data_IF_491059436969
#
_entry.id   IF_491059436969
#
_cell.length_a   1.000
_cell.length_b   1.000
_cell.length_c   1.000
_cell.angle_alpha   90.00
_cell.angle_beta   90.00
_cell.angle_gamma   90.00
#
_symmetry.space_group_name_H-M   'P 1'
#
loop_
_entity.id
_entity.type
_entity.pdbx_description
1 polymer ?
#
# COMPACT_ATOMS: atom_id res chain seq x y z
N UNK A 1 -0.79 28.60 19.36
CA UNK A 1 -1.49 27.95 18.50
C UNK A 1 -0.70 28.47 17.12
N UNK A 2 -0.12 29.98 16.83
CA UNK A 2 0.62 30.37 15.82
C UNK A 2 1.64 29.61 15.69
N UNK A 3 2.32 29.54 17.19
CA UNK A 3 3.86 28.48 16.50
C UNK A 3 3.50 27.13 16.47
N UNK A 4 2.53 26.60 16.16
CA UNK A 4 2.77 25.23 16.04
C UNK A 4 2.69 25.31 14.42
N UNK A 5 1.66 26.17 13.66
CA UNK A 5 1.24 26.33 12.41
C UNK A 5 2.76 26.60 11.80
N UNK A 6 3.32 27.70 12.33
CA UNK A 6 4.77 27.99 12.09
C UNK A 6 5.65 26.85 12.10
N UNK A 7 5.89 26.20 13.55
CA UNK A 7 6.78 24.96 13.35
C UNK A 7 6.61 24.05 12.32
N UNK A 8 4.94 23.35 11.84
CA UNK A 8 4.39 22.29 10.61
C UNK A 8 5.06 23.26 9.03
N UNK A 9 4.83 24.79 9.16
CA UNK A 9 5.61 25.21 7.47
C UNK A 9 6.72 25.14 7.36
N UNK A 10 8.04 25.10 8.86
CA UNK A 10 8.98 25.13 9.24
C UNK A 10 9.89 23.85 9.18
N UNK A 11 9.01 22.78 9.64
CA UNK A 11 9.29 21.86 9.12
C UNK A 11 9.00 20.52 8.09
N UNK A 12 7.65 21.04 7.50
CA UNK A 12 7.62 20.68 5.65
C UNK A 12 8.97 21.18 5.02
N UNK A 13 9.25 22.34 5.05
CA UNK A 13 10.28 22.79 4.23
C UNK A 13 11.77 21.82 4.96
N UNK A 14 11.97 21.84 5.71
CA UNK A 14 12.74 21.20 6.13
C UNK A 14 12.88 19.22 5.35
N UNK A 15 11.62 19.02 5.68
CA UNK A 15 11.84 17.84 5.39
C UNK A 15 11.72 17.47 3.71
N UNK A 16 11.28 18.55 3.00
CA UNK A 16 11.64 18.50 1.15
C UNK A 16 12.81 18.43 1.01
N UNK A 17 13.41 19.59 1.99
CA UNK A 17 15.61 19.94 1.73
C UNK A 17 16.35 18.33 2.00
N UNK A 18 15.30 17.58 2.88
CA UNK A 18 16.21 16.03 3.54
C UNK A 18 15.77 15.18 2.40
N UNK A 19 14.14 15.78 2.04
CA UNK A 19 13.81 13.98 1.08
C UNK A 19 14.73 14.30 -0.15
N UNK A 20 14.29 15.87 -1.24
CA UNK A 20 14.94 16.00 -1.87
C UNK A 20 16.92 16.01 -2.16
N UNK A 21 17.68 16.25 -0.98
CA UNK A 21 19.14 15.45 -0.79
C UNK A 21 19.15 14.22 -0.73
N UNK A 22 18.30 13.60 0.15
CA UNK A 22 18.21 12.12 -0.14
C UNK A 22 18.20 11.25 -1.11
N UNK A 23 17.41 11.98 -1.44
CA UNK A 23 16.57 10.78 -3.08
C UNK A 23 17.84 10.60 -4.30
N UNK A 24 18.32 12.12 -4.03
CA UNK A 24 19.90 11.85 -4.58
C UNK A 24 20.92 10.59 -5.01
N UNK A 25 21.04 10.00 -2.99
CA UNK A 25 21.35 9.31 -3.10
C UNK A 25 20.60 7.58 -2.98
N UNK A 26 19.37 8.38 -2.64
CA UNK A 26 18.73 6.66 -3.20
C UNK A 26 18.21 6.02 -4.50
N UNK A 27 18.16 6.93 -5.95
CA UNK A 27 18.23 7.03 -7.26
C UNK A 27 19.56 6.11 -7.38
N UNK A 28 20.84 6.79 -6.81
CA UNK A 28 21.96 5.90 -7.36
C UNK A 28 22.49 4.48 -6.51
N UNK A 29 21.63 4.19 -5.61
CA UNK A 29 21.53 2.89 -5.15
C UNK A 29 20.56 2.32 -5.99
N UNK A 30 19.67 2.45 -6.51
CA UNK A 30 18.26 2.03 -7.49
C UNK A 30 18.81 1.71 -9.10
N UNK A 31 20.09 2.41 -9.44
CA UNK A 31 20.93 2.50 -10.51
C UNK A 31 21.71 1.24 -10.70
N UNK A 32 21.81 0.29 -9.58
CA UNK A 32 22.78 -0.96 -9.36
C UNK A 32 21.71 -1.70 -9.66
N UNK A 33 22.09 -2.87 -10.81
CA UNK A 33 21.19 -3.36 -11.66
C UNK A 33 20.43 -4.70 -11.12
N UNK A 34 19.63 -4.50 -11.08
CA UNK A 34 18.55 -5.08 -10.49
C UNK A 34 18.86 -6.70 -9.90
N UNK A 35 19.66 -7.50 -10.56
CA UNK A 35 20.12 -8.75 -10.94
C UNK A 35 21.04 -9.10 -9.15
N UNK A 36 21.88 -8.18 -8.58
CA UNK A 36 22.24 -7.94 -7.50
C UNK A 36 22.09 -6.97 -6.59
N UNK A 37 21.32 -6.15 -6.78
CA UNK A 37 20.29 -5.55 -5.79
C UNK A 37 19.50 -6.49 -5.34
N UNK A 38 18.60 -7.11 -5.79
CA UNK A 38 17.23 -8.19 -4.94
C UNK A 38 18.25 -8.94 -4.30
N UNK A 39 19.18 -9.82 -4.50
CA UNK A 39 19.46 -10.75 -3.45
C UNK A 39 20.00 -9.45 -1.76
N UNK A 40 20.88 -8.59 -2.49
CA UNK A 40 20.92 -7.60 -1.01
C UNK A 40 20.12 -7.40 -0.43
N UNK A 41 18.80 -6.49 -0.88
CA UNK A 41 17.69 -6.20 -0.08
C UNK A 41 16.93 -7.78 0.54
N UNK A 42 17.54 -8.97 0.10
CA UNK A 42 16.82 -10.27 -0.06
C UNK A 42 17.17 -10.59 1.37
N UNK A 43 19.15 -10.81 1.55
CA UNK A 43 19.58 -10.83 2.66
C UNK A 43 19.00 -9.98 3.72
N UNK A 44 19.21 -8.86 3.36
CA UNK A 44 19.02 -7.54 4.30
C UNK A 44 17.34 -7.83 5.46
N UNK A 45 16.33 -8.26 4.68
CA UNK A 45 15.79 -8.96 4.91
C UNK A 45 14.86 -9.73 6.01
N UNK A 46 16.06 -10.76 5.71
CA UNK A 46 16.01 -11.81 6.28
C UNK A 46 16.44 -11.67 7.62
N UNK A 47 18.29 -10.84 7.86
CA UNK A 47 18.80 -10.29 8.94
C UNK A 47 17.72 -9.47 9.70
N UNK A 48 16.89 -8.83 8.91
CA UNK A 48 16.07 -7.98 9.72
C UNK A 48 14.82 -8.19 10.60
N UNK A 49 14.70 -9.34 9.69
CA UNK A 49 13.46 -10.01 10.58
C UNK A 49 14.16 -11.57 11.76
N UNK A 50 15.01 -11.80 11.50
CA UNK A 50 16.12 -12.54 12.86
C UNK A 50 16.18 -11.26 13.77
N UNK A 51 16.66 -10.34 13.68
CA UNK A 51 17.09 -9.62 14.60
C UNK A 51 15.70 -8.73 15.26
N UNK A 52 14.29 -8.87 14.85
CA UNK A 52 13.62 -8.81 15.72
C UNK A 52 13.15 -9.36 17.14
N UNK A 53 12.92 -10.74 16.75
CA UNK A 53 12.86 -11.73 17.45
C UNK A 53 13.98 -12.59 18.22
N UNK A 54 14.87 -12.80 17.36
CA UNK A 54 16.32 -13.83 17.69
C UNK A 54 15.13 -14.97 17.24
N UNK A 55 14.36 -15.32 16.42
CA UNK A 55 13.75 -16.98 16.30
C UNK A 55 13.52 -17.68 14.58
N UNK A 56 14.52 -18.52 14.53
CA UNK A 56 15.00 -19.45 13.43
C UNK A 56 13.38 -19.29 12.47
N UNK A 57 12.00 -19.47 13.32
CA UNK A 57 10.82 -19.58 13.06
C UNK A 57 10.31 -18.31 11.76
N UNK A 58 10.97 -16.77 12.70
CA UNK A 58 10.72 -15.70 11.53
C UNK A 58 11.53 -15.49 10.15
N UNK A 59 12.59 -15.87 10.29
CA UNK A 59 13.27 -16.33 8.70
C UNK A 59 12.65 -17.43 7.75
N UNK A 60 12.05 -18.91 8.58
CA UNK A 60 11.27 -19.53 7.43
C UNK A 60 9.92 -18.93 6.83
N UNK A 61 9.20 -17.94 7.97
CA UNK A 61 8.25 -17.34 7.48
C UNK A 61 8.51 -16.27 6.08
N UNK A 62 9.92 -15.31 6.40
CA UNK A 62 10.13 -14.40 5.02
C UNK A 62 10.55 -15.48 3.65
N UNK A 63 11.06 -16.56 3.81
CA UNK A 63 11.39 -17.70 2.96
C UNK A 63 9.92 -18.16 2.80
N UNK A 64 9.09 -18.29 3.24
CA UNK A 64 7.79 -18.93 2.60
C UNK A 64 7.19 -17.91 1.99
N UNK A 65 6.64 -16.81 2.86
CA UNK A 65 6.18 -15.45 1.90
C UNK A 65 7.03 -14.79 0.38
N UNK A 66 8.47 -14.95 0.86
CA UNK A 66 9.08 -14.51 -0.54
C UNK A 66 9.12 -15.52 -1.44
N UNK A 67 8.79 -16.65 -1.42
CA UNK A 67 8.41 -17.56 -1.94
C UNK A 67 7.00 -17.19 -3.05
N UNK A 68 5.88 -17.35 -2.31
CA UNK A 68 4.75 -17.20 -2.63
C UNK A 68 4.55 -15.48 -3.41
N UNK A 69 5.27 -14.60 -2.92
CA UNK A 69 5.46 -13.58 -3.59
C UNK A 69 6.19 -13.61 -5.32
N UNK A 70 6.97 -14.73 -5.06
CA UNK A 70 7.52 -15.24 -6.57
C UNK A 70 6.75 -15.97 -7.26
N UNK A 71 5.65 -16.37 -6.77
CA UNK A 71 4.67 -17.24 -7.67
C UNK A 71 3.50 -15.99 -8.20
N UNK A 72 4.00 -15.10 -7.18
CA UNK A 72 2.84 -13.86 -7.64
C UNK A 72 3.02 -13.19 -9.04
N UNK A 73 4.88 -12.93 -8.93
CA UNK A 73 5.28 -12.27 -10.29
C UNK A 73 4.66 -12.96 -11.25
N UNK A 74 4.97 -14.46 -11.12
CA UNK A 74 4.55 -15.46 -12.10
C UNK A 74 3.01 -15.21 -12.96
N UNK A 75 2.60 -14.91 -11.71
CA UNK A 75 0.93 -15.10 -12.01
C UNK A 75 0.48 -13.57 -12.82
N UNK A 76 1.40 -12.74 -12.77
CA UNK A 76 1.45 -11.45 -13.47
C UNK A 76 0.39 -10.50 -12.51
N UNK A 77 -0.39 -10.75 -11.08
CA UNK A 77 -0.91 -10.39 -10.39
C UNK A 77 -0.24 -8.68 -9.80
N UNK A 78 -0.65 -7.58 -10.41
CA UNK A 78 -0.12 -6.14 -9.65
C UNK A 78 0.26 -6.38 -8.12
N UNK A 79 1.77 -6.86 -8.09
CA UNK A 79 2.06 -6.60 -6.23
C UNK A 79 1.73 -5.28 -5.70
N UNK A 80 1.71 -4.09 -5.86
CA UNK A 80 1.16 -2.44 -5.72
C UNK A 80 -0.28 -3.10 -5.00
N UNK A 81 -1.16 -3.29 -5.82
CA UNK A 81 -2.56 -3.55 -5.18
C UNK A 81 -2.89 -4.20 -3.59
N UNK A 82 -1.73 -5.47 -4.15
CA UNK A 82 -1.45 -6.32 -2.73
C UNK A 82 -1.14 -5.94 -1.57
N UNK A 83 -0.20 -5.02 -1.75
CA UNK A 83 0.18 -4.76 -0.66
C UNK A 83 -0.05 -3.65 -0.03
N UNK A 84 -0.90 -2.83 -0.78
CA UNK A 84 -1.83 -1.87 -0.39
C UNK A 84 -2.94 -2.16 0.05
N UNK A 85 -3.76 -3.67 -0.06
CA UNK A 85 -4.71 -4.18 0.03
C UNK A 85 -4.13 -4.79 1.97
N UNK A 86 -3.58 -5.08 1.79
CA UNK A 86 -2.55 -6.03 2.50
C UNK A 86 -1.95 -4.59 4.15
N UNK A 87 -1.62 -3.69 3.51
CA UNK A 87 -1.52 -2.91 4.74
C UNK A 87 -2.73 -1.91 5.11
N UNK A 88 -4.14 -1.33 4.30
CA UNK A 88 -5.41 -0.99 4.90
C UNK A 88 -6.35 -1.99 5.23
N UNK A 89 -6.06 -3.75 5.26
CA UNK A 89 -7.29 -4.62 5.67
C UNK A 89 -7.23 -4.09 6.82
N UNK A 90 -5.94 -4.36 7.69
CA UNK A 90 -6.25 -4.11 8.79
C UNK A 90 -6.57 -2.81 9.78
N UNK A 91 -6.44 -1.76 9.17
CA UNK A 91 -6.80 -0.38 8.79
C UNK A 91 -8.31 0.02 8.75
N UNK A 92 -9.18 -1.03 7.95
CA UNK A 92 -10.17 -1.36 7.56
C UNK A 92 -11.13 -1.97 8.36
N UNK A 93 -10.48 -3.08 9.15
CA UNK A 93 -11.07 -3.65 9.68
C UNK A 93 -11.46 -3.15 11.09
N UNK A 94 -10.07 -2.40 11.59
CA UNK A 94 -10.25 -2.05 12.62
C UNK A 94 -11.03 -0.41 12.98
N UNK A 95 -11.48 0.02 12.20
CA UNK A 95 -12.25 1.00 12.15
C UNK A 95 -13.49 1.09 11.59
N UNK A 96 -13.88 -0.45 10.84
CA UNK A 96 -14.78 -0.67 10.72
C UNK A 96 -15.32 -0.82 12.46
N UNK A 97 -15.03 -1.65 13.18
CA UNK A 97 -14.71 -3.02 14.20
C UNK A 97 -15.18 -1.23 15.45
N UNK A 98 -14.24 -0.10 15.16
CA UNK A 98 -14.67 1.31 15.97
C UNK A 98 -15.47 1.80 15.93
N UNK A 99 -16.39 1.70 14.82
CA UNK A 99 -17.55 2.08 13.67
C UNK A 99 -18.42 1.45 14.76
N UNK A 100 -18.70 -0.01 14.48
CA UNK A 100 -19.57 -0.86 14.80
C UNK A 100 -19.65 -0.88 16.78
N UNK A 101 -18.86 -0.70 17.50
CA UNK A 101 -18.77 -0.96 19.14
C UNK A 101 -19.58 0.59 19.64
N UNK A 102 -19.02 2.10 18.61
CA UNK A 102 -19.40 3.03 18.79
C UNK A 102 -20.87 3.64 18.69
N UNK A 103 -21.86 1.95 17.84
CA UNK A 103 -22.66 1.82 17.54
C UNK A 103 -23.24 1.25 18.70
N UNK A 104 -22.72 0.63 18.97
CA UNK A 104 -23.90 -0.60 20.24
C UNK A 104 -24.17 -1.61 19.23
N UNK A 105 -23.28 -2.38 18.37
CA UNK A 105 -24.17 -3.53 17.25
C UNK A 105 -24.58 -2.83 15.98
N UNK A 106 -25.39 -1.63 16.50
CA UNK A 106 -26.46 -1.57 14.97
C UNK A 106 -25.71 -1.01 13.84
N UNK A 107 -26.19 -1.41 13.16
CA UNK A 107 -25.77 -1.60 11.47
C UNK A 107 -26.70 -0.71 10.88
N UNK A 108 -27.54 -0.53 11.53
CA UNK A 108 -28.48 1.43 11.31
C UNK A 108 -27.68 2.19 11.21
N UNK A 109 -26.24 2.53 11.85
CA UNK A 109 -25.52 3.86 12.01
C UNK A 109 -25.02 4.05 10.60
N UNK A 110 -24.51 3.12 9.27
CA UNK A 110 -24.40 3.41 8.02
C UNK A 110 -25.29 3.85 7.48
N UNK A 111 -26.41 4.11 7.44
CA UNK A 111 -27.62 4.29 6.73
C UNK A 111 -28.00 5.89 7.69
N UNK A 112 -28.09 5.84 8.86
CA UNK A 112 -28.46 6.76 9.79
C UNK A 112 -27.93 7.94 9.66
N UNK A 113 -26.52 8.11 9.57
CA UNK A 113 -25.12 8.84 9.37
C UNK A 113 -25.28 9.10 8.16
N UNK A 114 -25.34 10.30 7.40
CA UNK A 114 -25.73 10.89 6.18
C UNK A 114 -23.84 11.21 5.62
N UNK A 115 -22.74 10.89 6.29
CA UNK A 115 -21.84 10.99 5.86
C UNK A 115 -21.34 9.33 5.59
N UNK A 116 -21.96 8.49 6.20
CA UNK A 116 -21.10 7.21 6.37
C UNK A 116 -22.37 6.91 4.90
N UNK A 117 -23.75 7.01 4.89
CA UNK A 117 -24.20 6.68 3.54
C UNK A 117 -23.69 7.51 2.03
N UNK A 118 -23.13 8.11 2.15
CA UNK A 118 -22.47 8.86 0.88
C UNK A 118 -21.68 7.73 0.77
N UNK A 119 -20.33 7.83 1.88
CA UNK A 119 -19.18 6.90 1.49
C UNK A 119 -19.77 5.75 0.60
N UNK A 120 -20.54 5.02 1.41
CA UNK A 120 -21.22 3.66 1.03
C UNK A 120 -20.70 3.83 -0.51
N UNK A 121 -22.13 4.75 -0.50
CA UNK A 121 -22.81 4.88 -1.83
C UNK A 121 -21.54 5.12 -3.32
N UNK A 122 -20.59 5.88 -2.75
CA UNK A 122 -19.60 6.18 -3.28
C UNK A 122 -18.35 5.02 -3.60
N UNK A 123 -18.43 4.13 -2.18
CA UNK A 123 -17.88 3.28 -2.82
C UNK A 123 -18.27 2.35 -3.67
N UNK A 124 -19.44 1.69 -3.70
CA UNK A 124 -20.81 0.92 -3.95
C UNK A 124 -20.42 1.79 -5.61
N UNK A 125 -20.30 2.78 -5.62
CA UNK A 125 -20.09 3.09 -7.34
C UNK A 125 -19.08 2.88 -8.14
N UNK A 126 -17.46 3.09 -7.35
CA UNK A 126 -16.24 2.58 -7.52
C UNK A 126 -16.09 1.55 -8.18
N UNK A 127 -16.95 0.49 -7.10
CA UNK A 127 -17.20 -0.75 -7.29
C UNK A 127 -17.57 -1.27 -8.74
N UNK A 128 -18.59 -0.57 -9.00
CA UNK A 128 -19.60 -1.13 -10.22
C UNK A 128 -18.37 -0.50 -11.28
N UNK A 129 -18.21 0.65 -11.10
CA UNK A 129 -17.93 0.87 -12.67
C UNK A 129 -16.42 0.63 -12.51
N UNK A 130 -15.41 0.10 -11.76
CA UNK A 130 -14.41 -1.19 -11.91
C UNK A 130 -14.81 -2.34 -12.46
N UNK A 131 -15.83 -3.08 -11.88
CA UNK A 131 -16.09 -3.70 -12.70
C UNK A 131 -16.68 -4.07 -13.88
N UNK A 132 -17.29 -2.69 -14.24
CA UNK A 132 -18.00 -2.82 -15.44
C UNK A 132 -17.17 -2.41 -16.72
N UNK A 133 -16.19 -1.62 -16.52
CA UNK A 133 -14.89 -1.57 -16.98
C UNK A 133 -14.08 -2.59 -17.09
N UNK A 134 -13.92 -3.50 -16.24
CA UNK A 134 -12.83 -4.60 -16.55
C UNK A 134 -13.93 -5.46 -17.41
N UNK A 135 -14.99 -5.68 -16.93
CA UNK A 135 -15.79 -6.92 -17.91
C UNK A 135 -15.79 -6.22 -19.33
N UNK A 136 -15.92 -4.51 -19.32
CA UNK A 136 -15.76 -3.89 -20.89
C UNK A 136 -14.34 -4.09 -21.69
N UNK A 137 -13.20 -4.38 -20.75
CA UNK A 137 -11.79 -4.42 -21.11
C UNK A 137 -11.74 -6.16 -21.26
N UNK A 138 -12.53 -6.66 -20.94
CA UNK A 138 -12.30 -8.41 -20.98
C UNK A 138 -13.29 -8.29 -22.46
N UNK A 139 -14.15 -7.92 -22.73
CA UNK A 139 -15.04 -7.85 -24.39
C UNK A 139 -14.35 -7.23 -25.50
N UNK A 140 -13.37 -6.23 -25.38
CA UNK A 140 -12.93 -5.62 -26.64
C UNK A 140 -11.48 -6.30 -26.18
N UNK A 141 -11.17 -7.12 -27.07
CA UNK A 141 -9.55 -7.49 -26.67
C UNK A 141 -8.07 -6.53 -26.66
N UNK A 142 -8.76 -5.19 -25.83
CA UNK A 142 -7.52 -4.22 -25.60
C UNK A 142 -6.70 -4.56 -24.69
N UNK A 143 -5.35 -4.47 -24.86
CA UNK A 143 -4.25 -4.75 -23.84
C UNK A 143 -5.25 -4.31 -22.58
N UNK A 144 -4.73 -4.73 -20.92
CA UNK A 144 -4.79 -3.78 -19.89
C UNK A 144 -4.22 -2.97 -20.46
N UNK A 145 -4.57 -1.21 -20.49
CA UNK A 145 -3.67 -0.39 -20.56
C UNK A 145 -2.20 -0.09 -19.61
N UNK A 146 -1.25 0.24 -20.18
CA UNK A 146 -0.19 0.41 -19.13
C UNK A 146 -0.51 1.90 -18.24
N UNK A 147 -0.47 1.72 -17.18
CA UNK A 147 -0.29 2.30 -16.16
C UNK A 147 0.48 3.26 -16.20
N UNK A 148 0.23 4.30 -16.15
CA UNK A 148 1.72 5.52 -17.08
C UNK A 148 3.17 5.06 -16.11
N UNK A 149 3.61 4.90 -17.20
CA UNK A 149 5.45 4.66 -16.49
C UNK A 149 6.07 6.04 -16.19
N UNK A 150 5.55 6.88 -15.83
CA UNK A 150 6.07 8.31 -15.57
C UNK A 150 5.27 9.17 -14.95
N UNK A 151 5.65 9.39 -13.19
CA UNK A 151 5.71 10.21 -12.86
C UNK A 151 6.34 9.80 -11.24
N UNK A 152 7.31 9.37 -11.29
CA UNK A 152 8.35 10.11 -10.29
C UNK A 152 9.33 9.90 -10.99
N UNK A 153 10.89 10.93 -11.09
CA UNK A 153 11.94 10.62 -11.72
C UNK A 153 12.91 11.21 -10.54
#
# INVERSE_FOLDING_TARGET
MYGLFAALMIANIFMLIFEYLGLKWFVKLLDIPKHILLPIIMVLCIVGAYSTANRVFDVWSVFVFGLIGFFFKRLKVPSTPLIIGFILGPMAETNLRRALMASAGDWSVFVTRPISLVFLLVSLGSVIIVLRQNKRAKKSGARPAEAPLDEEA
#
